data_IF_859177213571
#
_entry.id   IF_859177213571
#
_cell.length_a   1.000
_cell.length_b   1.000
_cell.length_c   1.000
_cell.angle_alpha   90.00
_cell.angle_beta   90.00
_cell.angle_gamma   90.00
#
_symmetry.space_group_name_H-M   'P 1'
#
loop_
_entity.id
_entity.type
_entity.pdbx_description
1 polymer ?
#
# COMPACT_ATOMS: atom_id res chain seq x y z
N UNK A 1 4.10 14.77 -15.93
CA UNK A 1 3.36 13.92 -15.65
C UNK A 1 2.18 13.95 -15.78
N UNK A 2 1.45 13.24 -16.32
CA UNK A 2 -0.19 13.63 -17.06
C UNK A 2 -1.78 13.07 -16.80
N UNK A 3 -0.98 12.72 -15.67
CA UNK A 3 -2.12 12.03 -14.28
C UNK A 3 -1.23 11.20 -13.26
N UNK A 4 -2.23 11.22 -12.58
CA UNK A 4 -2.24 10.49 -11.06
C UNK A 4 -2.58 8.75 -11.12
N UNK A 5 -2.21 7.53 -10.91
CA UNK A 5 -3.25 6.61 -10.71
C UNK A 5 -2.72 5.88 -8.73
N UNK A 6 -3.66 6.19 -7.83
CA UNK A 6 -3.48 5.20 -6.83
C UNK A 6 -4.45 3.99 -6.57
N UNK A 7 -3.67 3.27 -5.89
CA UNK A 7 -4.45 1.76 -5.83
C UNK A 7 -5.03 1.64 -4.29
N UNK A 8 -4.88 2.48 -3.43
CA UNK A 8 -5.86 2.59 -2.35
C UNK A 8 -4.69 2.16 -1.23
N UNK A 9 -5.52 1.84 0.18
CA UNK A 9 -4.78 2.33 1.53
C UNK A 9 -4.36 3.64 1.43
N UNK A 10 -4.51 4.75 1.43
CA UNK A 10 -4.17 5.86 2.01
C UNK A 10 -4.71 6.48 3.05
N UNK A 11 -5.29 5.30 3.94
CA UNK A 11 -5.90 5.34 5.85
C UNK A 11 -5.12 4.32 6.21
N UNK A 12 -5.33 4.77 7.74
CA UNK A 12 -4.50 3.78 8.41
C UNK A 12 -2.44 3.66 8.24
N UNK A 13 -2.29 3.08 9.44
CA UNK A 13 -0.52 2.68 9.40
C UNK A 13 0.26 3.63 9.79
N UNK A 14 -0.52 5.29 9.54
CA UNK A 14 0.16 6.64 10.00
C UNK A 14 -0.81 7.80 10.20
N UNK A 15 0.28 8.63 10.88
CA UNK A 15 -0.87 9.94 11.82
C UNK A 15 -1.79 10.37 10.75
N UNK A 16 -1.28 10.94 9.70
CA UNK A 16 -1.77 11.54 9.00
C UNK A 16 -3.20 10.68 7.68
N UNK A 17 -4.06 10.19 8.24
CA UNK A 17 -5.10 9.34 7.48
C UNK A 17 -5.67 10.22 7.12
N UNK A 18 -6.39 11.49 7.36
CA UNK A 18 -7.36 12.93 6.91
C UNK A 18 -6.62 13.58 5.82
N UNK A 19 -4.92 14.02 6.42
CA UNK A 19 -4.20 14.52 5.29
C UNK A 19 -3.92 14.06 4.08
N UNK A 20 -3.54 12.49 4.30
CA UNK A 20 -3.40 11.65 2.69
C UNK A 20 -4.64 12.08 1.86
N UNK A 21 -5.57 11.56 2.49
CA UNK A 21 -7.24 11.58 1.75
C UNK A 21 -7.27 13.17 0.84
N UNK A 22 -7.04 14.24 2.02
CA UNK A 22 -7.54 15.21 1.31
C UNK A 22 -6.41 16.09 0.13
N UNK A 23 -5.17 15.44 0.10
CA UNK A 23 -4.34 15.47 -0.59
C UNK A 23 -4.14 14.66 -1.67
N UNK A 24 -4.89 13.79 -1.90
CA UNK A 24 -5.06 12.81 -3.19
C UNK A 24 -6.40 13.46 -3.65
N UNK A 25 -7.21 13.44 -3.22
CA UNK A 25 -8.50 14.16 -4.23
C UNK A 25 -8.37 15.38 -4.05
N UNK A 26 -7.56 16.13 -3.98
CA UNK A 26 -7.13 17.91 -4.60
C UNK A 26 -6.07 17.56 -5.32
N UNK A 27 -5.48 16.90 -5.73
CA UNK A 27 -4.59 15.79 -7.04
C UNK A 27 -5.65 16.66 -8.51
N UNK A 28 -5.49 17.08 -9.46
CA UNK A 28 -5.53 17.12 -11.01
C UNK A 28 -5.45 16.00 -11.51
N UNK A 29 -6.45 15.39 -12.25
CA UNK A 29 -5.86 14.01 -13.14
C UNK A 29 -5.91 12.85 -12.26
N UNK A 30 -5.86 12.70 -10.85
CA UNK A 30 -6.18 11.39 -10.00
C UNK A 30 -7.34 10.74 -9.83
N UNK A 31 -6.76 9.43 -10.48
CA UNK A 31 -7.81 8.21 -9.85
C UNK A 31 -7.23 7.44 -8.88
N UNK A 32 -8.08 7.46 -7.99
CA UNK A 32 -7.98 6.75 -6.79
C UNK A 32 -8.61 5.45 -6.13
N UNK A 33 -7.97 4.51 -6.19
CA UNK A 33 -9.11 2.99 -5.81
C UNK A 33 -8.78 2.94 -4.52
N UNK A 34 -10.40 2.09 -4.22
CA UNK A 34 -10.62 1.25 -3.20
C UNK A 34 -9.98 0.71 -2.45
N UNK A 35 -8.59 0.44 -1.55
CA UNK A 35 -8.14 -0.24 -0.73
C UNK A 35 -9.35 -0.81 0.26
N UNK A 36 -8.38 -2.12 1.15
CA UNK A 36 -9.04 -2.44 2.01
C UNK A 36 -9.02 -1.71 3.42
N UNK A 37 -8.00 -1.19 3.53
CA UNK A 37 -8.13 0.57 4.94
C UNK A 37 -9.32 1.17 4.74
N UNK A 38 -9.51 1.51 3.48
CA UNK A 38 -10.80 2.57 2.98
C UNK A 38 -11.98 1.39 3.53
N UNK A 39 -12.18 0.58 3.09
CA UNK A 39 -13.32 -0.22 3.48
C UNK A 39 -13.67 -0.43 5.29
N UNK A 40 -12.01 -0.71 5.78
CA UNK A 40 -12.45 -0.90 7.27
C UNK A 40 -13.10 0.47 7.61
N UNK A 41 -12.18 1.76 7.11
CA UNK A 41 -12.82 3.00 7.26
C UNK A 41 -14.73 3.24 7.66
N UNK A 42 -14.77 2.79 6.10
CA UNK A 42 -15.96 3.27 5.73
C UNK A 42 -17.18 2.04 6.47
N UNK A 43 -16.59 1.14 6.94
CA UNK A 43 -17.33 0.00 8.02
C UNK A 43 -17.46 0.52 9.53
N UNK A 44 -16.32 1.57 10.15
CA UNK A 44 -16.30 1.61 11.09
C UNK A 44 -15.54 0.89 12.01
N UNK A 45 -14.46 -0.20 11.30
CA UNK A 45 -14.56 -1.20 12.08
C UNK A 45 -12.86 -2.26 11.41
N UNK A 46 -12.11 -2.14 11.94
CA UNK A 46 -10.62 -3.37 11.45
C UNK A 46 -11.25 -4.58 11.77
N UNK A 47 -11.48 -5.63 10.26
CA UNK A 47 -11.64 -6.82 10.00
C UNK A 47 -10.50 -7.63 9.65
N UNK A 48 -9.17 -7.63 9.73
CA UNK A 48 -8.67 -8.22 9.47
C UNK A 48 -7.80 -9.09 10.73
N UNK A 49 -7.23 -10.24 10.73
CA UNK A 49 -6.96 -11.22 11.19
C UNK A 49 -5.91 -10.45 12.06
N UNK A 50 -4.93 -9.90 11.66
CA UNK A 50 -3.22 -9.45 12.25
C UNK A 50 -3.66 -8.38 13.50
N UNK A 51 -3.28 -8.20 14.77
CA UNK A 51 -3.96 -7.38 15.63
C UNK A 51 -3.51 -5.64 15.56
N UNK A 52 -1.90 -5.91 15.03
CA UNK A 52 -1.43 -3.84 14.75
C UNK A 52 -2.41 -3.15 14.28
N UNK A 53 -2.32 -3.77 13.05
CA UNK A 53 -3.28 -2.89 11.93
C UNK A 53 -4.77 -2.30 13.12
N UNK A 54 -5.26 -3.02 13.76
CA UNK A 54 -6.41 -2.53 14.76
C UNK A 54 -5.96 -1.21 15.99
N UNK A 55 -4.53 -1.50 16.04
CA UNK A 55 -4.43 -0.49 17.25
C UNK A 55 -3.83 0.87 16.30
N UNK A 56 -2.98 0.70 15.06
CA UNK A 56 -3.32 2.03 14.33
C UNK A 56 -4.61 2.74 13.81
N UNK A 57 -5.49 2.01 13.36
CA UNK A 57 -6.92 2.20 12.96
C UNK A 57 -7.48 2.68 14.09
N UNK A 58 -7.77 2.71 15.98
CA UNK A 58 -8.20 3.23 16.68
C UNK A 58 -7.56 4.78 17.11
N UNK A 59 -6.23 4.66 16.88
CA UNK A 59 -5.45 6.34 16.61
C UNK A 59 -6.10 7.03 15.43
N UNK A 60 -6.77 6.33 13.81
CA UNK A 60 -6.63 6.97 13.05
C UNK A 60 -7.93 7.50 13.01
N UNK A 61 -8.78 6.42 12.99
CA UNK A 61 -10.61 6.89 12.97
C UNK A 61 -11.11 7.64 13.75
N UNK A 62 -10.91 8.48 14.88
CA UNK A 62 -11.72 8.84 15.40
C UNK A 62 -11.59 10.40 14.79
N UNK A 63 -10.30 10.90 14.13
CA UNK A 63 -9.80 12.42 13.49
C UNK A 63 -10.69 12.05 11.85
N UNK A 64 -10.63 10.66 11.68
CA UNK A 64 -11.13 11.20 10.38
C UNK A 64 -12.71 11.75 9.92
N UNK A 65 -12.47 12.49 8.63
CA UNK A 65 -13.73 12.78 8.29
C UNK A 65 -13.99 12.55 6.63
N UNK A 66 -12.97 12.44 6.15
CA UNK A 66 -13.09 12.02 4.42
C UNK A 66 -13.70 11.20 3.73
N UNK A 67 -15.30 10.49 4.76
CA UNK A 67 -15.73 9.12 4.11
C UNK A 67 -16.67 9.69 2.99
N UNK A 68 -17.08 10.56 2.51
CA UNK A 68 -18.09 10.36 1.34
C UNK A 68 -17.13 10.77 -0.08
N UNK A 69 -15.48 10.99 0.08
CA UNK A 69 -14.64 10.87 -0.86
C UNK A 69 -14.42 9.12 -0.62
N UNK A 70 -14.53 8.42 -0.31
CA UNK A 70 -14.09 7.20 0.64
C UNK A 70 -15.20 6.09 -0.49
N UNK A 71 -16.46 6.73 -0.53
CA UNK A 71 -17.13 6.45 -0.93
C UNK A 71 -17.50 6.02 -2.39
N UNK A 72 -16.82 7.42 -3.08
CA UNK A 72 -17.08 7.64 -4.40
C UNK A 72 -15.65 6.63 -4.88
N UNK A 73 -14.49 5.95 -4.30
CA UNK A 73 -13.55 5.21 -5.06
C UNK A 73 -14.19 3.65 -5.48
N UNK A 74 -13.39 4.12 -6.82
CA UNK A 74 -13.71 2.55 -7.83
C UNK A 74 -13.10 1.39 -7.19
N UNK A 75 -13.54 0.48 -7.27
CA UNK A 75 -12.56 -1.08 -7.04
C UNK A 75 -11.21 -1.36 -8.26
N UNK A 76 -11.86 -0.78 -9.12
CA UNK A 76 -10.99 -1.06 -10.57
C UNK A 76 -10.84 0.44 -11.52
N UNK A 77 -10.03 0.23 -12.22
CA UNK A 77 -9.42 0.91 -13.34
C UNK A 77 -9.04 0.28 -14.56
N UNK A 78 -9.39 0.44 -15.97
CA UNK A 78 -8.40 -0.04 -17.02
C UNK A 78 -7.53 1.52 -17.51
N UNK A 79 -6.51 1.78 -17.70
CA UNK A 79 -5.63 2.43 -19.00
C UNK A 79 -4.64 1.67 -19.62
N UNK A 80 -5.04 1.83 -20.97
CA UNK A 80 -3.92 1.40 -22.07
C UNK A 80 -4.31 -0.70 -22.28
N UNK A 81 -3.45 -1.38 -21.86
CA UNK A 81 -3.59 -2.63 -22.10
C UNK A 81 -3.57 -3.07 -20.36
N UNK A 82 -3.96 -2.27 -19.28
CA UNK A 82 -3.51 -2.64 -17.99
C UNK A 82 -4.81 -2.53 -17.64
N UNK A 83 -5.66 -3.79 -16.58
CA UNK A 83 -6.66 -3.25 -15.54
C UNK A 83 -5.61 -2.93 -14.27
N UNK A 84 -5.96 -2.44 -13.49
CA UNK A 84 -5.69 -1.99 -12.09
C UNK A 84 -6.88 -1.76 -11.06
N UNK A 85 -6.21 -2.82 -10.15
CA UNK A 85 -7.10 -3.28 -8.58
C UNK A 85 -6.06 -3.33 -7.57
N UNK A 86 -6.61 -2.59 -6.28
CA UNK A 86 -6.06 -2.86 -5.48
C UNK A 86 -5.39 -4.51 -4.94
N UNK A 87 -5.96 -5.73 -5.18
CA UNK A 87 -5.76 -6.26 -5.50
C UNK A 87 -6.46 -7.77 -5.79
N UNK A 88 -6.03 -8.98 -5.97
CA UNK A 88 -6.36 -9.97 -6.60
C UNK A 88 -7.03 -11.18 -5.67
N UNK A 89 -8.01 -11.98 -5.56
CA UNK A 89 -8.39 -13.16 -4.70
C UNK A 89 -8.39 -12.34 -3.75
N UNK A 90 -8.34 -11.06 -2.91
CA UNK A 90 -8.65 -10.65 -1.77
C UNK A 90 -7.09 -11.43 -0.52
N UNK A 91 -6.44 -11.26 -1.54
CA UNK A 91 -5.05 -11.80 -0.76
C UNK A 91 -3.81 -11.24 -0.72
N UNK A 92 -2.39 -11.31 -0.03
CA UNK A 92 -1.52 -11.00 -0.32
C UNK A 92 -0.90 -11.50 -1.39
N UNK A 93 0.03 -11.16 -2.27
CA UNK A 93 0.70 -11.48 -3.66
C UNK A 93 1.76 -10.71 -3.81
N UNK A 94 3.14 -11.84 -3.89
CA UNK A 94 4.38 -11.20 -3.99
C UNK A 94 4.77 -12.20 -5.03
N UNK A 95 6.05 -12.10 -5.64
CA UNK A 95 7.10 -12.14 -6.53
C UNK A 95 6.74 -13.70 -7.11
N UNK A 96 6.57 -14.47 -5.58
CA UNK A 96 6.69 -15.72 -6.44
C UNK A 96 5.25 -16.21 -5.81
N UNK A 97 4.09 -15.82 -5.43
CA UNK A 97 2.67 -16.19 -5.51
C UNK A 97 2.60 -17.00 -6.74
N UNK A 98 1.07 -18.33 -6.55
CA UNK A 98 0.80 -18.73 -7.83
C UNK A 98 -0.03 -18.04 -8.06
N UNK A 99 -0.39 -17.55 -8.86
CA UNK A 99 -1.92 -17.11 -9.76
C UNK A 99 -1.61 -17.40 -10.99
N UNK A 100 -3.00 -17.16 -11.68
CA UNK A 100 -3.29 -17.56 -12.70
C UNK A 100 -3.88 -16.42 -13.37
N UNK A 101 -3.55 -15.48 -14.32
CA UNK A 101 -4.09 -14.37 -14.93
C UNK A 101 -4.66 -14.15 -16.51
N UNK A 102 -5.64 -13.76 -16.44
CA UNK A 102 -6.16 -13.49 -18.10
C UNK A 102 -6.11 -12.37 -18.55
N UNK A 103 -5.66 -11.31 -18.01
CA UNK A 103 -5.05 -10.66 -18.27
C UNK A 103 -4.16 -9.49 -17.53
N UNK A 104 -3.50 -8.57 -18.38
CA UNK A 104 -2.50 -7.54 -17.70
C UNK A 104 -2.87 -6.77 -17.12
N UNK A 105 -2.28 -7.01 -15.55
CA UNK A 105 -2.65 -6.29 -14.22
C UNK A 105 -1.84 -5.75 -13.35
N UNK A 106 -2.26 -4.69 -13.35
CA UNK A 106 -1.16 -3.93 -12.06
C UNK A 106 -1.79 -3.62 -10.78
N UNK A 107 -1.90 -4.14 -9.32
CA UNK A 107 -1.64 -4.27 -8.19
C UNK A 107 -1.35 -3.74 -7.00
N UNK A 108 -1.46 -2.85 -5.67
CA UNK A 108 -0.64 -3.15 -4.77
C UNK A 108 -0.79 -3.68 -3.29
N UNK A 109 -1.55 -2.84 -2.06
CA UNK A 109 -1.78 -4.21 -1.45
C UNK A 109 -0.77 -4.92 -0.64
N UNK A 110 0.05 -5.65 -1.18
CA UNK A 110 1.02 -6.56 -0.44
C UNK A 110 2.80 -5.46 0.05
N UNK A 111 2.61 -4.75 -0.43
CA UNK A 111 3.61 -3.44 -0.80
C UNK A 111 5.11 -3.72 -0.79
N UNK A 112 5.02 -4.95 -1.84
CA UNK A 112 6.62 -5.22 -2.53
C UNK A 112 6.53 -4.60 -4.10
N UNK A 113 7.64 -4.34 -4.54
CA UNK A 113 6.89 -3.78 -6.06
C UNK A 113 8.32 -4.60 -6.57
N UNK A 114 7.22 -5.19 -8.00
CA UNK A 114 7.84 -6.24 -8.90
C UNK A 114 7.39 -5.77 -10.03
N UNK A 115 7.62 -6.61 -11.11
CA UNK A 115 6.98 -7.00 -12.50
C UNK A 115 7.25 -8.35 -12.76
N UNK A 116 6.01 -9.05 -13.31
CA UNK A 116 6.60 -10.60 -13.86
C UNK A 116 5.65 -11.18 -15.07
N UNK A 117 6.02 -12.09 -16.02
CA UNK A 117 5.36 -12.64 -17.02
C UNK A 117 4.32 -13.78 -16.91
N UNK A 118 3.17 -14.19 -17.00
CA UNK A 118 2.41 -15.17 -16.75
C UNK A 118 1.51 -15.52 -17.39
N UNK A 119 2.16 -16.30 -18.42
CA UNK A 119 1.30 -17.03 -19.07
C UNK A 119 1.09 -15.66 -20.24
N UNK A 120 2.49 -15.07 -20.68
CA UNK A 120 1.52 -14.18 -21.88
C UNK A 120 1.28 -12.79 -20.94
N UNK A 121 0.72 -12.91 -19.83
CA UNK A 121 -0.15 -11.74 -19.17
C UNK A 121 1.39 -11.06 -18.42
N UNK A 122 1.38 -9.85 -17.94
CA UNK A 122 2.50 -8.88 -17.32
C UNK A 122 1.31 -8.26 -15.72
N UNK A 123 2.02 -9.61 -14.87
CA UNK A 123 1.65 -8.65 -13.07
C UNK A 123 2.61 -7.58 -12.54
N UNK A 124 2.45 -6.70 -12.69
CA UNK A 124 2.77 -5.39 -11.47
C UNK A 124 2.54 -5.30 -10.28
N UNK A 125 3.20 -5.48 -9.60
CA UNK A 125 3.08 -4.48 -8.38
C UNK A 125 3.55 -3.14 -8.09
N UNK A 126 2.93 -1.88 -8.05
CA UNK A 126 3.99 -0.62 -7.85
C UNK A 126 4.79 0.00 -6.33
N UNK A 127 4.47 -1.02 -5.59
CA UNK A 127 5.00 -0.71 -4.36
C UNK A 127 4.35 -0.57 -3.13
N UNK A 128 5.10 0.46 -2.18
CA UNK A 128 3.82 1.03 -1.41
C UNK A 128 4.48 1.89 -1.08
N UNK A 129 4.22 3.41 -1.09
CA UNK A 129 4.39 4.88 -0.83
C UNK A 129 4.90 5.44 0.66
N UNK A 130 3.38 4.53 1.57
CA UNK A 130 3.37 5.01 3.23
C UNK A 130 3.76 3.89 3.91
N UNK A 131 4.33 2.31 3.56
CA UNK A 131 5.07 1.36 4.38
C UNK A 131 5.52 0.46 3.44
N UNK A 132 6.41 0.71 2.88
CA UNK A 132 7.43 -0.16 1.84
C UNK A 132 8.09 -1.19 2.82
N UNK A 133 7.86 -2.43 2.06
CA UNK A 133 7.67 -4.17 3.43
C UNK A 133 9.38 -3.94 3.06
N UNK A 134 9.74 -3.76 1.84
CA UNK A 134 11.38 -4.24 2.07
C UNK A 134 11.55 -3.29 2.37
N UNK A 135 11.87 -2.35 2.57
CA UNK A 135 12.51 -0.69 3.11
C UNK A 135 11.92 0.45 3.60
N UNK A 136 11.54 0.49 4.57
CA UNK A 136 10.61 1.11 5.27
C UNK A 136 10.27 2.40 5.44
N UNK A 137 11.94 3.19 5.03
CA UNK A 137 12.34 4.57 4.82
C UNK A 137 12.20 4.73 3.23
N UNK A 138 11.80 4.27 2.60
CA UNK A 138 11.49 3.96 1.00
C UNK A 138 10.32 3.92 0.60
N UNK A 139 9.95 5.49 -0.06
CA UNK A 139 8.65 5.37 -0.88
C UNK A 139 8.86 4.66 -2.33
N UNK A 140 8.03 3.54 -2.85
CA UNK A 140 7.87 2.66 -4.09
C UNK A 140 6.82 2.91 -5.08
N UNK A 141 7.08 3.75 -6.29
CA UNK A 141 5.74 4.04 -7.12
C UNK A 141 6.62 3.55 -8.34
N UNK A 142 5.91 3.71 -9.35
CA UNK A 142 6.62 3.55 -10.63
C UNK A 142 5.41 5.07 -11.79
N UNK A 143 6.29 4.84 -12.93
CA UNK A 143 5.37 5.63 -13.91
C UNK A 143 5.08 4.69 -15.28
N UNK A 144 3.90 4.66 -15.84
CA UNK A 144 3.39 4.21 -16.50
C UNK A 144 3.27 4.61 -17.89
N UNK A 145 3.59 3.66 -19.29
CA UNK A 145 3.68 4.79 -20.45
C UNK A 145 3.02 3.68 -21.03
N UNK A 146 0.90 4.18 -21.54
CA UNK A 146 0.22 3.42 -21.56
C UNK A 146 0.67 2.84 -23.19
N UNK A 147 0.87 3.96 -24.35
CA UNK A 147 1.28 3.68 -25.71
C UNK A 147 1.95 2.54 -25.83
N UNK A 148 3.34 2.40 -25.31
CA UNK A 148 4.46 1.72 -25.13
C UNK A 148 4.31 0.20 -24.48
N UNK A 149 3.09 0.22 -23.35
CA UNK A 149 3.75 -0.61 -22.40
C UNK A 149 4.77 -0.23 -21.46
N UNK A 150 5.60 0.44 -21.45
CA UNK A 150 6.73 0.40 -20.48
C UNK A 150 6.53 0.96 -18.79
N UNK A 151 7.33 0.20 -18.17
CA UNK A 151 6.97 0.72 -16.66
C UNK A 151 8.56 1.20 -16.40
N UNK A 152 8.35 2.25 -15.44
CA UNK A 152 9.95 2.72 -15.18
C UNK A 152 9.45 2.61 -13.14
N UNK A 153 10.39 1.85 -12.57
CA UNK A 153 10.12 1.49 -11.16
C UNK A 153 10.98 2.48 -10.35
N UNK A 154 10.53 3.24 -9.12
CA UNK A 154 11.23 4.50 -8.68
C UNK A 154 11.03 4.02 -7.40
N UNK A 155 12.19 4.53 -6.51
CA UNK A 155 12.16 4.19 -5.04
C UNK A 155 12.78 5.41 -4.41
N UNK A 156 12.56 6.12 -3.57
CA UNK A 156 13.22 7.08 -2.98
C UNK A 156 13.17 7.79 -1.60
N UNK A 157 14.62 7.74 -0.96
CA UNK A 157 14.25 7.61 0.56
C UNK A 157 13.49 8.85 1.25
N UNK A 158 13.02 8.41 2.27
CA UNK A 158 12.33 9.67 3.24
C UNK A 158 13.36 9.39 4.52
N UNK A 159 12.51 10.19 5.28
CA UNK A 159 13.28 10.95 6.82
C UNK A 159 12.28 9.80 7.21
N UNK A 160 12.08 8.63 8.07
CA UNK A 160 11.03 7.90 8.83
C UNK A 160 11.22 8.47 10.40
N UNK A 161 12.16 9.33 10.57
CA UNK A 161 12.01 10.09 11.99
C UNK A 161 11.01 11.01 11.80
N UNK A 162 10.40 11.73 11.06
CA UNK A 162 9.86 12.90 10.63
C UNK A 162 8.43 12.21 11.27
N UNK A 163 8.11 10.44 10.95
CA UNK A 163 6.71 9.66 10.98
C UNK A 163 6.72 9.18 12.16
N UNK A 164 8.00 9.05 12.74
CA UNK A 164 8.26 8.60 14.27
C UNK A 164 7.45 9.44 15.78
N UNK A 165 8.48 10.69 15.21
CA UNK A 165 8.29 11.60 15.75
C UNK A 165 6.86 12.43 16.24
N UNK A 166 5.91 11.90 14.92
CA UNK A 166 4.85 12.71 14.78
C UNK A 166 3.76 11.71 15.81
N UNK A 167 4.09 10.06 15.55
CA UNK A 167 3.14 9.26 16.02
C UNK A 167 3.95 9.49 17.40
N UNK A 168 5.01 9.64 18.25
CA UNK A 168 4.82 9.93 19.85
C UNK A 168 4.42 10.94 19.88
N UNK A 169 3.94 12.06 19.46
CA UNK A 169 3.63 13.43 19.24
C UNK A 169 2.28 12.88 19.61
N UNK A 170 1.82 12.40 18.80
CA UNK A 170 0.04 12.05 18.73
C UNK A 170 -0.42 10.13 19.79
N UNK A 171 0.75 10.19 20.72
CA UNK A 171 0.96 9.32 21.10
C UNK A 171 0.23 7.60 21.05
N UNK A 172 0.52 7.09 19.84
CA UNK A 172 0.30 6.65 19.12
C UNK A 172 0.84 4.81 20.34
N UNK A 173 0.08 4.04 20.01
CA UNK A 173 0.86 2.76 21.16
C UNK A 173 2.24 2.38 20.39
N UNK A 174 2.89 2.14 21.85
CA UNK A 174 4.53 1.55 21.36
C UNK A 174 4.27 0.41 20.04
N UNK A 175 3.65 -0.44 20.34
CA UNK A 175 3.80 -1.41 19.38
C UNK A 175 3.66 -0.90 17.82
N UNK A 176 2.93 0.01 17.68
CA UNK A 176 2.90 0.74 16.20
C UNK A 176 4.31 1.44 15.82
N UNK A 177 4.83 1.98 17.40
CA UNK A 177 6.61 2.49 16.97
C UNK A 177 7.29 1.42 16.63
N UNK A 178 7.32 0.14 17.42
CA UNK A 178 8.04 -0.54 17.54
C UNK A 178 7.68 -1.28 16.20
N UNK A 179 6.49 -1.46 14.95
CA UNK A 179 6.60 -1.88 13.95
C UNK A 179 7.59 -1.04 13.06
N UNK A 180 7.48 0.12 12.80
CA UNK A 180 8.39 1.25 12.39
C UNK A 180 9.99 0.90 12.95
N UNK A 181 10.12 0.97 13.95
CA UNK A 181 12.07 0.30 14.46
C UNK A 181 12.43 -0.53 13.79
N UNK A 182 11.81 -1.82 14.03
CA UNK A 182 11.87 -3.29 13.69
C UNK A 182 12.08 -3.34 12.73
N UNK A 183 12.01 -2.67 11.44
CA UNK A 183 11.90 -2.77 9.77
C UNK A 183 13.47 -1.94 9.10
N UNK A 184 13.78 -2.91 8.39
CA UNK A 184 14.77 -3.02 7.59
C UNK A 184 14.65 -0.95 6.78
N UNK A 185 16.23 -0.49 6.63
CA UNK A 185 15.85 0.74 6.02
C UNK A 185 17.10 0.99 5.11
N UNK A 186 16.98 1.55 4.28
CA UNK A 186 17.44 1.87 2.74
C UNK A 186 18.93 2.59 3.15
N UNK A 187 18.52 3.89 4.01
CA UNK A 187 19.71 5.06 4.36
C UNK A 187 21.02 4.19 5.61
N UNK A 188 20.62 3.32 6.12
CA UNK A 188 21.13 2.46 7.25
C UNK A 188 20.90 3.03 8.73
N UNK A 189 21.27 2.41 9.59
CA UNK A 189 20.95 2.31 11.19
C UNK A 189 19.57 1.41 11.18
N UNK A 190 19.36 0.91 10.34
CA UNK A 190 17.75 -0.10 10.70
C UNK A 190 18.05 -1.76 10.54
N UNK A 191 17.61 -2.71 11.41
CA UNK A 191 17.78 -3.84 10.97
C UNK A 191 17.97 -4.40 10.00
N UNK A 192 19.00 -5.71 9.49
CA UNK A 192 18.48 -6.03 8.19
C UNK A 192 17.70 -6.43 7.49
N UNK A 193 17.35 -6.32 6.34
CA UNK A 193 15.70 -6.75 5.78
C UNK A 193 16.00 -8.13 5.52
N UNK A 194 14.75 -9.06 5.91
CA UNK A 194 14.56 -10.31 6.50
C UNK A 194 14.04 -11.11 5.49
N UNK A 195 15.13 -11.99 4.32
CA UNK A 195 14.69 -12.16 2.97
C UNK A 195 13.21 -12.72 3.06
N UNK A 196 12.67 -12.54 2.08
CA UNK A 196 11.43 -13.61 1.57
C UNK A 196 11.49 -14.65 2.16
N UNK A 197 11.29 -15.06 3.32
CA UNK A 197 11.09 -16.83 3.58
C UNK A 197 9.58 -16.65 3.94
N UNK A 198 9.03 -17.74 3.02
CA UNK A 198 8.08 -18.52 2.66
C UNK A 198 7.39 -18.25 4.13
N UNK A 199 5.81 -17.61 3.74
CA UNK A 199 5.39 -17.77 4.99
C UNK A 199 4.65 -19.03 5.84
N UNK A 200 5.34 -19.76 7.03
CA UNK A 200 4.63 -21.05 7.19
C UNK A 200 3.18 -21.32 7.11
N UNK A 201 3.42 -22.32 6.40
CA UNK A 201 1.92 -23.38 5.73
C UNK A 201 1.05 -22.95 7.07
N UNK A 202 0.04 -22.89 6.56
CA UNK A 202 -1.35 -23.35 7.53
C UNK A 202 -1.14 -24.78 7.89
N UNK A 203 -0.96 -25.05 8.79
CA UNK A 203 -1.11 -27.05 9.38
C UNK A 203 -2.39 -26.87 9.45
N UNK A 204 -3.18 -27.40 8.41
CA UNK A 204 -4.28 -28.43 8.71
C UNK A 204 -4.85 -29.01 10.12
N UNK A 205 -6.25 -28.80 10.33
CA UNK A 205 -6.64 -29.65 11.65
C UNK A 205 -5.94 -31.40 11.41
#
# INVERSE_FOLDING_TARGET
MDAFLCLGDLVNYGPWSEECVQRVAALDDCTCLLGNHEAYFLQGRYEGSHPLPALFFEQCYPGFRSFDYLRSLPLETRLGAFRFTHTLEDRNIYPDTEIALSENTCIGHSHHQFSREIAGFRLVNVGSVGQNRAFIDCIAFAFFYPESNHWEFHQIPYDVEVLLKEMRRRNFPEACLEYYLAKPRKGGAGPAPRSAAASPGKSPP
#
